data_IF_324352092257
#
_entry.id   IF_324352092257
#
_cell.length_a   1.000
_cell.length_b   1.000
_cell.length_c   1.000
_cell.angle_alpha   90.00
_cell.angle_beta   90.00
_cell.angle_gamma   90.00
#
_symmetry.space_group_name_H-M   'P 1'
#
loop_
_entity.id
_entity.type
_entity.pdbx_description
1 polymer ?
#
# COMPACT_ATOMS: atom_id res chain seq x y z
N UNK A 1 0.40 6.21 -17.68
CA UNK A 1 0.70 4.80 -17.47
C UNK A 1 -0.58 5.00 -16.60
N UNK A 2 -1.34 3.73 -16.64
CA UNK A 2 -2.67 3.09 -16.23
C UNK A 2 -2.33 2.84 -14.79
N UNK A 3 -3.13 4.00 -13.69
CA UNK A 3 -3.03 3.00 -12.67
C UNK A 3 -4.32 2.20 -12.03
N UNK A 4 -3.43 1.00 -12.12
CA UNK A 4 -5.00 -0.13 -12.12
C UNK A 4 -6.17 0.96 -11.50
N UNK A 5 -7.17 0.62 -12.34
CA UNK A 5 -8.44 0.94 -11.90
C UNK A 5 -8.84 2.66 -12.11
N UNK A 6 -7.22 3.04 -12.18
CA UNK A 6 -7.67 4.53 -12.69
C UNK A 6 -8.12 5.25 -11.25
N UNK A 7 -8.89 6.85 -11.91
CA UNK A 7 -9.48 7.57 -10.63
C UNK A 7 -11.12 6.81 -10.00
N UNK A 8 -11.25 5.93 -10.92
CA UNK A 8 -12.55 5.10 -10.53
C UNK A 8 -12.19 4.26 -9.08
N UNK A 9 -10.95 3.97 -8.82
CA UNK A 9 -10.70 3.14 -7.50
C UNK A 9 -10.75 4.12 -6.43
N UNK A 10 -10.90 5.63 -6.46
CA UNK A 10 -11.19 6.45 -5.25
C UNK A 10 -13.09 6.56 -4.96
N UNK A 11 -13.46 6.26 -5.79
CA UNK A 11 -15.34 6.23 -5.75
C UNK A 11 -15.68 5.38 -4.73
N UNK A 12 -16.42 5.69 -3.81
CA UNK A 12 -16.94 5.25 -2.89
C UNK A 12 -18.16 4.23 -3.11
N UNK A 13 -18.14 2.90 -2.89
CA UNK A 13 -18.85 2.02 -3.52
C UNK A 13 -18.44 1.54 -4.64
N UNK A 14 -17.18 1.49 -5.45
CA UNK A 14 -16.52 0.62 -6.20
C UNK A 14 -16.36 -0.32 -6.04
N UNK A 15 -17.03 -1.74 -6.88
CA UNK A 15 -17.51 -2.67 -7.25
C UNK A 15 -15.85 -3.27 -7.66
N UNK A 16 -15.02 -3.75 -7.46
CA UNK A 16 -14.24 -5.07 -7.91
C UNK A 16 -14.39 -5.83 -8.62
N UNK A 17 -14.92 -5.26 -10.15
CA UNK A 17 -15.24 -6.02 -11.50
C UNK A 17 -14.14 -6.76 -11.79
N UNK A 18 -13.89 -7.84 -11.64
CA UNK A 18 -12.65 -9.01 -11.46
C UNK A 18 -11.77 -8.43 -13.31
N UNK A 19 -10.80 -7.65 -13.23
CA UNK A 19 -9.97 -6.89 -13.98
C UNK A 19 -9.34 -7.57 -14.71
N UNK A 20 -8.38 -7.66 -15.77
CA UNK A 20 -7.48 -8.10 -16.79
C UNK A 20 -6.80 -8.35 -15.32
N UNK A 21 -6.06 -10.11 -15.92
CA UNK A 21 -5.30 -10.39 -14.72
C UNK A 21 -3.92 -9.74 -14.65
N UNK A 22 -4.14 -9.56 -13.27
CA UNK A 22 -2.58 -8.53 -13.27
C UNK A 22 -1.41 -9.13 -13.94
N UNK A 23 -0.18 -8.05 -14.26
CA UNK A 23 0.73 -8.75 -15.24
C UNK A 23 1.48 -9.61 -14.06
N UNK A 24 1.17 -9.74 -12.68
CA UNK A 24 2.41 -10.02 -11.98
C UNK A 24 1.59 -11.54 -11.59
N UNK A 25 0.55 -12.13 -11.83
CA UNK A 25 -0.30 -13.38 -12.46
C UNK A 25 0.65 -13.68 -13.30
N UNK A 26 0.22 -12.84 -15.00
CA UNK A 26 0.84 -14.13 -15.88
C UNK A 26 2.48 -13.61 -15.60
N UNK A 27 3.37 -13.71 -14.90
CA UNK A 27 4.70 -13.37 -14.07
C UNK A 27 4.61 -14.47 -13.16
N UNK A 28 4.06 -15.46 -13.05
CA UNK A 28 3.72 -16.59 -12.17
C UNK A 28 3.79 -15.56 -10.41
N UNK A 29 3.97 -14.50 -10.26
CA UNK A 29 3.94 -13.66 -8.75
C UNK A 29 2.59 -13.97 -8.67
N UNK A 30 2.58 -14.99 -7.42
CA UNK A 30 0.97 -14.78 -6.37
C UNK A 30 1.43 -14.43 -5.30
N UNK A 31 2.37 -14.15 -4.62
CA UNK A 31 2.09 -12.97 -2.99
C UNK A 31 3.26 -11.99 -3.30
N UNK A 32 2.49 -10.95 -2.34
CA UNK A 32 3.96 -10.19 -1.86
C UNK A 32 5.10 -10.65 -1.21
N UNK A 33 6.55 -10.00 -1.77
CA UNK A 33 6.86 -10.33 -1.07
C UNK A 33 7.87 -9.29 0.13
N UNK A 34 8.60 -10.02 1.32
CA UNK A 34 8.76 -8.95 1.98
C UNK A 34 9.64 -7.81 1.40
N UNK A 35 10.88 -8.02 0.78
CA UNK A 35 11.32 -6.90 -0.46
C UNK A 35 10.42 -6.03 -0.59
N UNK A 36 9.01 -6.53 -1.10
CA UNK A 36 8.29 -5.30 -2.14
C UNK A 36 7.62 -5.00 -1.26
N UNK A 37 7.22 -5.09 0.08
CA UNK A 37 6.99 -4.44 0.99
C UNK A 37 7.92 -3.34 1.75
N UNK A 38 8.81 -3.58 2.20
CA UNK A 38 9.93 -3.00 2.23
C UNK A 38 10.13 -1.70 1.55
N UNK A 39 9.97 -1.88 0.14
CA UNK A 39 10.23 -0.56 -1.12
C UNK A 39 8.92 -0.02 -0.99
N UNK A 40 7.80 -0.81 -0.48
CA UNK A 40 5.99 0.35 -0.77
C UNK A 40 6.68 1.11 0.46
N UNK A 41 6.72 0.80 1.71
CA UNK A 41 6.69 1.26 2.97
C UNK A 41 7.98 2.90 2.96
N UNK A 42 9.20 2.33 2.16
CA UNK A 42 10.52 3.39 1.73
C UNK A 42 9.84 4.31 0.90
N UNK A 43 9.24 4.05 -0.05
CA UNK A 43 8.86 4.74 -1.25
C UNK A 43 7.28 5.98 -0.77
N UNK A 44 6.78 5.63 -0.07
CA UNK A 44 5.27 6.10 1.31
C UNK A 44 6.26 7.40 1.75
N UNK A 45 7.59 6.46 2.80
CA UNK A 45 8.40 8.17 3.09
C UNK A 45 8.91 8.91 2.73
N UNK A 46 9.36 8.33 1.41
CA UNK A 46 10.05 9.88 0.68
C UNK A 46 8.68 10.23 0.10
N UNK A 47 7.52 9.83 -0.35
CA UNK A 47 6.61 10.82 -0.18
C UNK A 47 5.88 11.86 0.25
N UNK A 48 6.26 11.68 1.28
CA UNK A 48 5.66 12.35 2.89
C UNK A 48 6.90 13.33 3.21
N UNK A 49 8.38 13.17 2.25
CA UNK A 49 9.51 13.51 2.76
C UNK A 49 9.47 15.09 1.73
N UNK A 50 9.71 16.21 2.33
CA UNK A 50 10.00 17.30 1.38
C UNK A 50 11.61 16.87 0.15
N UNK A 51 12.01 15.85 -0.21
CA UNK A 51 12.93 15.75 -0.64
C UNK A 51 12.42 15.48 -2.54
N UNK A 52 12.98 16.15 -3.69
CA UNK A 52 12.26 16.41 -5.13
C UNK A 52 12.55 14.67 -5.53
N UNK A 53 13.51 13.97 -4.96
CA UNK A 53 14.58 12.86 -6.21
C UNK A 53 14.66 11.96 -4.84
N UNK A 54 15.04 10.76 -5.75
CA UNK A 54 15.72 9.51 -5.12
C UNK A 54 17.06 9.61 -5.24
N UNK A 55 18.32 10.01 -4.06
CA UNK A 55 19.55 10.30 -4.87
C UNK A 55 19.85 9.29 -4.87
N UNK A 56 21.03 9.35 -5.54
CA UNK A 56 21.89 7.77 -5.79
C UNK A 56 22.96 7.42 -4.24
N UNK A 57 23.36 8.47 -3.38
CA UNK A 57 23.81 7.76 -1.99
C UNK A 57 22.87 7.53 -0.97
N UNK A 58 21.30 7.61 -1.48
CA UNK A 58 20.35 7.02 -0.67
C UNK A 58 19.96 7.74 0.44
N UNK A 59 20.47 9.00 0.93
CA UNK A 59 20.23 9.68 1.54
C UNK A 59 19.82 11.38 1.00
N UNK A 60 18.64 11.85 1.64
CA UNK A 60 17.50 12.65 1.16
C UNK A 60 18.55 14.23 1.47
N UNK A 61 18.03 15.63 0.03
CA UNK A 61 19.14 16.73 0.44
C UNK A 61 18.56 16.98 1.14
N UNK A 62 17.24 16.83 1.44
CA UNK A 62 16.36 18.21 2.34
C UNK A 62 16.36 17.32 3.56
N UNK A 63 15.56 16.34 3.61
CA UNK A 63 15.11 15.57 4.84
C UNK A 63 16.49 14.87 5.67
N UNK A 64 17.49 14.56 4.70
CA UNK A 64 18.75 13.62 5.39
C UNK A 64 17.98 13.12 6.04
N UNK A 65 16.84 11.85 4.98
CA UNK A 65 16.40 10.60 5.81
C UNK A 65 17.43 9.63 5.23
N UNK A 66 18.02 8.57 5.60
CA UNK A 66 18.77 7.58 4.39
C UNK A 66 17.62 6.70 4.27
N UNK A 67 17.26 6.89 2.98
CA UNK A 67 16.14 5.75 2.70
C UNK A 67 16.65 4.36 2.57
N UNK A 68 17.86 4.75 2.31
CA UNK A 68 18.65 3.07 2.33
C UNK A 68 18.43 2.26 3.27
N UNK A 69 19.40 3.29 4.20
CA UNK A 69 18.94 2.12 5.75
C UNK A 69 17.67 2.13 6.22
N UNK A 70 16.65 2.86 5.93
CA UNK A 70 15.42 2.72 6.27
C UNK A 70 14.65 1.07 5.30
N UNK A 71 14.94 0.96 3.82
CA UNK A 71 14.98 -0.46 3.15
C UNK A 71 15.38 -1.13 3.91
N UNK A 72 16.28 -1.11 4.28
CA UNK A 72 17.09 -2.18 4.88
C UNK A 72 16.48 -2.46 6.03
N UNK A 73 16.37 -1.82 7.19
CA UNK A 73 15.47 -1.96 8.91
C UNK A 73 14.39 -2.84 8.40
N UNK A 74 13.49 -2.08 7.28
CA UNK A 74 12.24 -3.03 7.05
C UNK A 74 12.26 -4.00 6.51
N UNK A 75 13.33 -3.95 5.75
CA UNK A 75 12.98 -5.28 4.91
C UNK A 75 13.94 -6.54 5.67
N UNK A 76 15.16 -6.07 7.00
CA UNK A 76 15.64 -7.37 7.76
C UNK A 76 14.42 -7.37 8.86
N UNK A 77 13.74 -7.31 9.45
CA UNK A 77 12.62 -6.95 10.26
C UNK A 77 11.26 -8.00 9.37
N UNK A 78 11.32 -7.60 8.33
CA UNK A 78 10.31 -8.75 8.10
C UNK A 78 10.77 -9.70 7.15
N UNK A 79 12.36 -10.22 6.98
CA UNK A 79 12.61 -11.17 6.58
C UNK A 79 12.94 -12.17 8.13
N UNK A 80 13.46 -11.40 9.35
CA UNK A 80 13.51 -11.98 10.44
C UNK A 80 12.59 -12.29 10.99
N UNK A 81 11.68 -11.46 10.78
CA UNK A 81 9.84 -11.78 12.14
C UNK A 81 8.57 -12.14 10.91
N UNK A 82 9.41 -13.22 9.55
CA UNK A 82 8.38 -13.26 8.41
C UNK A 82 7.01 -14.29 9.15
N UNK A 83 7.46 -15.12 9.58
CA UNK A 83 6.65 -16.24 10.40
C UNK A 83 5.79 -16.16 11.27
N UNK A 84 5.91 -14.30 11.82
CA UNK A 84 4.93 -13.64 12.98
C UNK A 84 3.45 -13.63 12.44
N UNK A 85 2.64 -13.79 13.07
CA UNK A 85 1.13 -13.82 12.98
C UNK A 85 1.05 -12.43 12.36
N UNK A 86 1.16 -11.46 12.55
CA UNK A 86 0.63 -10.15 12.66
C UNK A 86 1.24 -10.17 11.34
N UNK A 87 2.50 -10.16 11.23
CA UNK A 87 3.10 -9.88 9.40
C UNK A 87 2.51 -10.30 8.68
N UNK A 88 2.13 -11.84 8.97
CA UNK A 88 1.43 -12.57 7.63
C UNK A 88 0.09 -11.66 7.86
N UNK A 89 -0.78 -11.62 8.41
CA UNK A 89 -1.83 -10.68 8.62
C UNK A 89 -1.78 -9.71 7.57
N UNK A 90 -0.84 -8.91 7.57
CA UNK A 90 -0.40 -7.58 6.87
C UNK A 90 -0.15 -8.06 5.53
N UNK A 91 0.76 -8.87 5.17
CA UNK A 91 0.86 -9.83 4.04
C UNK A 91 -0.31 -10.42 3.56
N UNK A 92 -1.07 -11.01 3.75
CA UNK A 92 -2.37 -11.44 3.52
C UNK A 92 -3.47 -10.57 2.98
N UNK A 93 -3.30 -9.27 3.73
CA UNK A 93 -4.10 -8.25 3.16
C UNK A 93 -3.85 -7.38 1.97
N UNK A 94 -2.30 -7.43 1.98
CA UNK A 94 -1.73 -6.69 0.49
C UNK A 94 -2.03 -7.75 -0.37
N UNK A 95 -1.54 -8.88 -0.37
CA UNK A 95 -2.10 -10.08 -1.00
C UNK A 95 -3.74 -10.23 -1.63
N UNK A 96 -4.37 -10.12 -0.71
CA UNK A 96 -5.52 -9.46 -1.52
C UNK A 96 -5.79 -8.22 -2.24
N UNK A 97 -5.13 -7.42 -1.64
CA UNK A 97 -5.45 -6.15 -2.40
C UNK A 97 -4.91 -6.04 -3.94
N UNK A 98 -3.66 -6.39 -4.09
CA UNK A 98 -2.36 -6.73 -5.03
C UNK A 98 -3.21 -7.85 -5.99
N UNK A 99 -3.24 -8.86 -5.68
CA UNK A 99 -4.02 -9.85 -6.75
C UNK A 99 -5.14 -10.19 -6.64
N UNK A 100 -6.42 -9.59 -5.84
CA UNK A 100 -7.81 -9.66 -5.52
C UNK A 100 -7.90 -11.11 -5.01
N UNK A 101 -9.09 -11.32 -4.25
CA UNK A 101 -9.99 -12.28 -3.24
C UNK A 101 -10.44 -13.45 -4.60
N UNK A 102 -10.12 -14.39 -4.43
CA UNK A 102 -10.27 -15.09 -5.39
C UNK A 102 -11.51 -15.61 -4.94
N UNK A 103 -12.62 -15.27 -5.19
CA UNK A 103 -14.01 -15.54 -4.68
C UNK A 103 -14.52 -16.19 -3.38
N UNK A 104 -14.52 -14.41 -2.71
CA UNK A 104 -15.08 -14.60 -1.74
C UNK A 104 -16.77 -14.21 -1.40
N UNK A 105 -17.69 -14.99 -1.92
CA UNK A 105 -19.06 -14.29 -1.40
C UNK A 105 -19.17 -13.67 -0.30
N UNK A 106 -19.27 -12.61 -0.40
CA UNK A 106 -19.75 -11.32 0.35
C UNK A 106 -21.04 -11.51 0.67
N UNK A 107 -21.36 -12.40 1.80
CA UNK A 107 -22.84 -12.31 2.21
C UNK A 107 -23.00 -11.00 2.59
N UNK A 108 -24.06 -10.10 2.18
CA UNK A 108 -24.59 -9.47 2.48
C UNK A 108 -24.90 -9.28 4.25
N UNK A 109 -24.29 -8.50 5.24
CA UNK A 109 -25.03 -7.95 6.32
C UNK A 109 -23.67 -7.86 7.14
N UNK A 110 -23.17 -6.51 7.15
CA UNK A 110 -22.50 -6.30 8.90
C UNK A 110 -21.92 -4.95 8.43
N UNK A 111 -22.25 -3.81 7.94
CA UNK A 111 -21.32 -2.77 8.58
C UNK A 111 -22.22 -1.94 8.80
N UNK A 112 -21.75 -2.02 10.33
CA UNK A 112 -22.25 -0.78 11.38
C UNK A 112 -22.27 0.89 10.64
N UNK A 113 -23.16 1.52 11.13
CA UNK A 113 -22.70 3.40 10.69
C UNK A 113 -21.34 3.62 10.89
N UNK A 114 -20.46 3.51 9.35
CA UNK A 114 -19.22 4.13 9.41
C UNK A 114 -19.67 5.84 9.38
N UNK A 115 -19.30 6.58 10.45
CA UNK A 115 -19.21 7.92 10.53
C UNK A 115 -18.32 8.48 9.18
N UNK A 116 -19.01 9.23 8.99
CA UNK A 116 -18.58 10.35 8.04
C UNK A 116 -18.00 11.62 7.94
N UNK A 117 -16.51 11.21 8.26
CA UNK A 117 -15.20 12.31 8.56
C UNK A 117 -15.34 12.76 7.43
N UNK A 118 -16.25 13.05 6.29
CA UNK A 118 -15.84 14.39 5.21
C UNK A 118 -15.69 15.75 5.58
N UNK A 119 -16.63 16.31 6.61
CA UNK A 119 -16.54 17.43 7.20
C UNK A 119 -15.14 18.01 7.94
N UNK A 120 -14.92 17.06 8.75
CA UNK A 120 -13.06 17.48 9.34
C UNK A 120 -12.19 17.31 8.50
N UNK A 121 -12.11 16.56 7.92
CA UNK A 121 -11.28 16.21 6.49
C UNK A 121 -11.42 17.85 5.92
N UNK A 122 -12.56 18.17 5.31
CA UNK A 122 -12.55 19.96 4.34
C UNK A 122 -12.36 20.40 5.60
N UNK A 123 -12.81 21.18 6.49
CA UNK A 123 -12.55 22.13 7.45
C UNK A 123 -10.84 22.01 7.82
N UNK A 124 -10.22 21.06 8.05
CA UNK A 124 -8.25 21.13 7.52
C UNK A 124 -7.98 21.81 6.33
N UNK A 125 -8.74 21.41 5.70
CA UNK A 125 -8.24 21.92 4.53
C UNK A 125 -8.53 23.56 4.04
N UNK A 126 -9.75 24.03 4.32
CA UNK A 126 -9.69 25.50 4.66
C UNK A 126 -9.04 26.20 5.47
N UNK A 127 -8.10 25.59 6.47
CA UNK A 127 -7.72 26.50 7.82
C UNK A 127 -5.80 26.69 7.09
N UNK A 128 -6.25 26.03 5.79
CA UNK A 128 -3.89 25.60 5.43
C UNK A 128 -4.26 27.07 4.58
#
# INVERSE_FOLDING_TARGET
KAALWGKMSLVKGFMWRGGPKTNGRKWQVSAVMPRAIAWAATICLFMLSPDSEFPSCGIGQISKINYFEVFRGYKWVLIMKWADPHIQKIAGELNSFVFGKGGMTVKPGSTGPMEDLSAEINAAMAAM
#
